data_IF_186619634833
#
_entry.id   IF_186619634833
#
_cell.length_a   1.000
_cell.length_b   1.000
_cell.length_c   1.000
_cell.angle_alpha   90.00
_cell.angle_beta   90.00
_cell.angle_gamma   90.00
#
_symmetry.space_group_name_H-M   'P 1'
#
loop_
_entity.id
_entity.type
_entity.pdbx_description
1 polymer ?
#
# COMPACT_ATOMS: atom_id res chain seq x y z
N UNK A 1 100.54 75.49 5.72
CA UNK A 1 99.76 74.59 6.74
C UNK A 1 98.64 73.52 6.14
N UNK A 2 99.07 72.22 5.73
CA UNK A 2 98.13 71.05 5.23
C UNK A 2 96.87 71.24 4.91
N UNK A 3 96.94 71.81 3.18
CA UNK A 3 95.61 71.39 2.61
C UNK A 3 95.92 69.43 2.21
N UNK A 4 96.73 69.16 2.90
CA UNK A 4 96.90 67.83 2.99
C UNK A 4 96.28 66.40 3.80
N UNK A 5 96.03 67.35 4.92
CA UNK A 5 95.15 66.57 6.22
C UNK A 5 94.05 66.64 6.30
N UNK A 6 93.09 67.73 5.57
CA UNK A 6 91.69 67.79 5.31
C UNK A 6 91.25 66.84 4.45
N UNK A 7 91.92 66.80 2.91
CA UNK A 7 91.54 65.58 1.94
C UNK A 7 91.18 63.92 2.30
N UNK A 8 92.69 63.47 3.34
CA UNK A 8 92.80 62.34 4.14
C UNK A 8 91.43 62.16 5.34
N UNK A 9 90.87 63.41 5.90
CA UNK A 9 89.87 63.08 6.90
C UNK A 9 88.88 62.94 5.67
N UNK A 10 88.26 63.87 5.24
CA UNK A 10 87.02 63.43 4.55
C UNK A 10 87.05 62.34 3.21
N UNK A 11 87.99 61.94 2.77
CA UNK A 11 88.54 60.66 2.17
C UNK A 11 88.13 59.47 3.09
N UNK A 12 88.35 59.38 4.58
CA UNK A 12 88.19 58.23 5.51
C UNK A 12 86.56 58.02 6.21
N UNK A 13 85.93 59.57 6.26
CA UNK A 13 84.64 59.65 6.83
C UNK A 13 84.26 59.30 5.23
N UNK A 14 83.96 59.38 4.23
CA UNK A 14 83.63 59.06 3.28
C UNK A 14 83.48 57.45 2.42
N UNK A 15 84.65 57.01 3.15
CA UNK A 15 84.98 55.54 2.90
C UNK A 15 84.26 54.69 4.42
N UNK A 16 83.84 55.58 5.20
CA UNK A 16 83.21 54.90 6.51
C UNK A 16 81.54 54.90 5.84
N UNK A 17 81.39 56.19 5.80
CA UNK A 17 80.07 56.18 5.41
C UNK A 17 79.49 55.27 4.32
N UNK A 18 80.64 55.11 3.25
CA UNK A 18 80.16 54.45 2.15
C UNK A 18 79.92 52.42 3.09
N UNK A 19 81.23 51.89 3.58
CA UNK A 19 81.27 50.57 4.47
C UNK A 19 80.06 50.90 5.42
N UNK A 20 79.48 51.76 6.23
CA UNK A 20 78.13 51.54 6.73
C UNK A 20 76.91 51.50 6.02
N UNK A 21 77.00 52.41 4.46
CA UNK A 21 75.86 52.24 3.89
C UNK A 21 75.90 50.98 3.14
N UNK A 22 77.10 49.99 2.92
CA UNK A 22 77.10 48.87 2.65
C UNK A 22 76.95 48.04 3.22
N UNK A 23 77.32 47.98 4.02
CA UNK A 23 77.15 47.19 5.75
C UNK A 23 75.56 46.95 5.95
N UNK A 24 74.99 48.47 5.98
CA UNK A 24 73.57 48.43 6.51
C UNK A 24 72.76 47.68 4.86
N UNK A 25 73.07 47.71 3.52
CA UNK A 25 72.43 47.11 2.55
C UNK A 25 72.84 45.79 2.05
N UNK A 26 73.46 45.30 3.01
CA UNK A 26 73.55 43.34 3.40
C UNK A 26 73.27 43.13 4.03
N UNK A 27 72.91 43.89 5.45
CA UNK A 27 71.94 43.43 6.67
C UNK A 27 70.63 43.30 6.11
N UNK A 28 70.05 44.52 5.08
CA UNK A 28 68.50 44.47 4.64
C UNK A 28 68.42 43.41 4.11
N UNK A 29 69.50 43.22 2.85
CA UNK A 29 69.45 41.83 1.56
C UNK A 29 69.22 40.30 2.24
N UNK A 30 69.83 40.21 3.70
CA UNK A 30 69.59 39.37 4.24
C UNK A 30 68.45 39.39 5.35
N UNK A 31 68.06 40.46 6.04
CA UNK A 31 66.72 40.11 6.66
C UNK A 31 65.31 39.71 5.80
N UNK A 32 65.69 40.58 4.32
CA UNK A 32 64.95 40.53 2.93
C UNK A 32 64.77 39.08 2.58
N UNK A 33 66.11 38.39 2.85
CA UNK A 33 66.38 36.82 1.96
C UNK A 33 65.64 36.14 3.22
N UNK A 34 65.98 36.63 4.22
CA UNK A 34 65.55 35.67 5.25
C UNK A 34 63.89 35.65 5.64
N UNK A 35 63.21 37.10 5.66
CA UNK A 35 61.79 37.44 4.76
C UNK A 35 60.99 36.20 3.98
N UNK A 36 61.48 35.97 3.49
CA UNK A 36 61.43 35.74 1.47
C UNK A 36 61.32 33.88 2.47
N UNK A 37 62.11 33.56 2.29
CA UNK A 37 62.67 32.34 2.94
C UNK A 37 61.29 31.55 3.71
N UNK A 38 61.16 32.39 4.85
CA UNK A 38 60.47 32.04 5.95
C UNK A 38 58.60 32.25 5.37
N UNK A 39 58.24 33.35 4.43
CA UNK A 39 57.38 33.11 3.48
C UNK A 39 57.38 32.11 2.87
N UNK A 40 58.05 31.55 2.12
CA UNK A 40 58.13 30.50 1.08
C UNK A 40 57.52 29.04 2.14
N UNK A 41 58.62 29.23 2.74
CA UNK A 41 58.05 27.95 3.91
C UNK A 41 56.59 27.74 4.79
N UNK A 42 55.85 28.92 4.80
CA UNK A 42 54.73 29.06 5.33
C UNK A 42 53.40 29.28 4.43
N UNK A 43 54.05 29.46 3.13
CA UNK A 43 53.03 29.29 1.79
C UNK A 43 52.92 27.82 1.67
N UNK A 44 54.49 26.85 1.44
CA UNK A 44 54.38 25.62 1.19
C UNK A 44 53.83 24.46 2.41
N UNK A 45 53.95 24.89 3.39
CA UNK A 45 52.97 24.71 5.19
C UNK A 45 51.57 24.28 4.64
N UNK A 46 51.27 25.35 4.12
CA UNK A 46 49.92 25.99 4.25
C UNK A 46 49.19 25.11 2.71
N UNK A 47 50.08 25.35 1.57
CA UNK A 47 49.48 24.34 0.65
C UNK A 47 49.35 23.02 1.19
N UNK A 48 50.61 22.47 1.91
CA UNK A 48 50.69 21.32 2.50
C UNK A 48 49.50 20.50 3.10
N UNK A 49 48.95 21.70 4.06
CA UNK A 49 47.70 21.49 5.08
C UNK A 49 46.28 21.75 4.15
N UNK A 50 46.46 22.20 3.22
CA UNK A 50 44.70 22.78 1.99
C UNK A 50 45.22 20.44 1.87
N UNK A 51 46.05 20.48 1.01
CA UNK A 51 46.45 19.08 0.63
C UNK A 51 46.12 17.89 1.39
N UNK A 52 46.48 17.85 2.35
CA UNK A 52 45.97 17.35 3.42
C UNK A 52 44.46 17.22 4.20
N UNK A 53 44.29 18.36 4.04
CA UNK A 53 42.71 18.41 4.32
C UNK A 53 41.83 17.97 3.31
N UNK A 54 41.66 17.91 1.95
CA UNK A 54 41.60 17.73 0.75
C UNK A 54 41.24 16.21 0.86
N UNK A 55 42.36 15.57 1.06
CA UNK A 55 42.78 14.14 1.08
C UNK A 55 41.91 13.60 2.19
N UNK A 56 42.02 13.88 3.30
CA UNK A 56 41.13 13.87 4.30
C UNK A 56 39.57 13.50 4.50
N UNK A 57 39.12 14.78 3.34
CA UNK A 57 37.84 14.63 3.12
C UNK A 57 37.23 14.16 1.96
N UNK A 58 37.92 13.95 0.84
CA UNK A 58 38.13 12.69 0.19
C UNK A 58 37.93 11.27 0.76
N UNK A 59 38.81 10.81 1.53
CA UNK A 59 38.97 9.54 2.92
C UNK A 59 37.50 9.22 3.09
N UNK A 60 37.13 10.71 4.08
CA UNK A 60 36.26 10.22 4.88
C UNK A 60 34.51 10.13 3.95
N UNK A 61 34.44 10.78 2.91
CA UNK A 61 33.17 10.91 1.78
C UNK A 61 33.29 9.52 1.34
N UNK A 62 34.50 8.45 0.96
CA UNK A 62 34.67 7.20 0.31
C UNK A 62 34.31 6.34 1.85
N UNK A 63 34.97 6.46 3.24
CA UNK A 63 34.34 5.62 4.41
C UNK A 63 32.87 5.94 4.39
N UNK A 64 32.42 6.74 4.55
CA UNK A 64 30.87 7.11 4.76
C UNK A 64 30.03 6.45 3.22
N UNK A 65 30.41 6.95 1.85
CA UNK A 65 30.00 5.72 1.10
C UNK A 65 29.93 4.50 1.04
N UNK A 66 31.14 3.82 1.39
CA UNK A 66 31.57 2.32 1.76
C UNK A 66 30.38 1.81 3.06
N UNK A 67 30.38 2.69 4.28
CA UNK A 67 29.36 2.45 4.85
C UNK A 67 27.69 2.20 5.10
N UNK A 68 27.44 3.46 3.52
CA UNK A 68 25.92 3.28 3.14
C UNK A 68 25.58 1.68 2.18
N UNK A 69 27.03 1.77 1.61
CA UNK A 69 26.53 0.49 0.31
C UNK A 69 26.66 -0.93 1.72
N UNK A 70 27.67 -0.99 2.51
CA UNK A 70 27.47 -1.91 3.54
C UNK A 70 25.84 -2.07 4.52
N UNK A 71 25.49 -0.99 4.83
CA UNK A 71 24.05 -0.34 5.47
C UNK A 71 23.10 -1.29 4.39
N UNK A 72 22.94 -0.34 3.25
CA UNK A 72 21.74 -1.06 2.31
C UNK A 72 21.84 -2.74 1.82
N UNK A 73 23.16 -2.96 1.79
CA UNK A 73 23.36 -4.94 1.39
C UNK A 73 22.72 -5.14 2.73
N UNK A 74 22.10 -5.10 4.24
CA UNK A 74 22.39 -5.65 5.31
C UNK A 74 20.30 -5.27 5.66
N UNK A 75 20.09 -4.18 4.85
CA UNK A 75 18.72 -3.88 4.36
C UNK A 75 18.17 -4.48 3.91
N UNK A 76 18.95 -4.64 2.42
CA UNK A 76 18.78 -6.04 1.14
C UNK A 76 18.34 -7.47 2.30
N UNK A 77 19.63 -7.66 2.94
CA UNK A 77 19.36 -8.84 3.17
C UNK A 77 17.82 -9.67 3.86
N UNK A 78 17.77 -8.44 5.14
CA UNK A 78 16.83 -8.26 5.48
C UNK A 78 14.83 -8.14 5.10
N UNK A 79 15.11 -7.55 3.62
CA UNK A 79 13.90 -7.36 2.91
C UNK A 79 13.78 -8.73 1.93
N UNK A 80 15.03 -9.09 1.87
CA UNK A 80 14.41 -10.70 0.84
C UNK A 80 14.16 -11.74 1.40
N UNK A 81 14.14 -11.55 2.95
CA UNK A 81 13.78 -12.86 3.99
C UNK A 81 12.35 -12.42 4.28
N UNK A 82 12.03 -11.06 3.90
CA UNK A 82 10.41 -10.41 4.53
C UNK A 82 9.58 -10.79 2.95
N UNK A 83 10.80 -11.06 1.46
CA UNK A 83 9.32 -11.31 0.40
C UNK A 83 9.51 -10.32 -0.05
N UNK A 84 10.51 -9.20 0.05
CA UNK A 84 11.02 -7.99 -1.04
C UNK A 84 12.08 -8.68 -1.86
N UNK A 85 11.66 -8.37 -3.77
CA UNK A 85 12.95 -8.04 -4.53
C UNK A 85 13.82 -7.01 -4.33
N UNK A 86 15.07 -7.65 -4.35
CA UNK A 86 15.61 -6.17 -3.86
C UNK A 86 16.88 -6.39 -5.06
N UNK A 87 16.98 -6.95 -6.07
CA UNK A 87 17.44 -6.35 -7.19
C UNK A 87 17.68 -5.07 -7.65
N UNK A 88 16.40 -4.53 -7.47
CA UNK A 88 16.25 -3.31 -8.13
C UNK A 88 16.93 -2.31 -6.77
N UNK A 89 17.38 -2.57 -6.18
CA UNK A 89 17.90 -1.68 -4.56
C UNK A 89 19.81 -1.78 -4.81
N UNK A 90 19.96 -2.95 -5.72
CA UNK A 90 21.87 -3.39 -6.03
C UNK A 90 22.23 -1.90 -6.79
N UNK A 91 23.80 -1.34 -5.77
CA UNK A 91 24.28 -0.63 -6.25
C UNK A 91 25.71 -0.95 -6.53
N UNK A 92 26.39 -0.58 -6.85
CA UNK A 92 27.91 -0.50 -7.76
C UNK A 92 28.96 -0.23 -6.55
N UNK A 93 29.85 -1.14 -6.55
CA UNK A 93 31.30 -0.46 -5.00
C UNK A 93 31.10 0.65 -4.86
N UNK A 94 31.25 1.64 -6.20
CA UNK A 94 32.26 2.99 -6.70
C UNK A 94 30.79 4.24 -6.11
N UNK A 95 29.59 3.49 -5.71
CA UNK A 95 28.53 4.46 -5.67
C UNK A 95 28.71 5.52 -4.87
N UNK A 96 28.21 6.45 -5.34
CA UNK A 96 28.10 7.86 -4.18
C UNK A 96 27.01 7.71 -3.20
N UNK A 97 27.31 8.45 -2.05
CA UNK A 97 26.79 8.03 -1.03
C UNK A 97 25.24 8.37 -1.02
N UNK A 98 24.72 9.65 -1.89
CA UNK A 98 23.63 10.15 -2.19
C UNK A 98 22.38 9.41 -2.68
N UNK A 99 23.29 8.27 -3.69
CA UNK A 99 22.49 7.54 -4.99
C UNK A 99 22.66 6.42 -3.65
N UNK A 100 22.73 5.52 -3.14
CA UNK A 100 23.18 5.17 -1.79
C UNK A 100 21.69 4.79 -0.61
N UNK A 101 21.57 6.27 -0.40
CA UNK A 101 20.91 6.63 0.57
C UNK A 101 19.55 6.51 -0.22
N UNK A 102 19.29 7.21 -1.33
CA UNK A 102 18.15 7.39 -2.07
C UNK A 102 17.81 5.83 -2.29
N UNK A 103 18.58 4.90 -2.92
CA UNK A 103 17.83 3.58 -2.52
C UNK A 103 17.68 2.85 -1.54
N UNK A 104 18.27 3.10 -0.42
CA UNK A 104 17.76 2.48 1.17
C UNK A 104 16.71 3.17 1.43
N UNK A 105 16.50 5.01 1.26
CA UNK A 105 14.93 4.92 2.03
C UNK A 105 14.00 4.80 1.32
N UNK A 106 13.67 4.60 -0.56
CA UNK A 106 13.40 3.78 -0.91
C UNK A 106 12.50 2.23 -0.64
N UNK A 107 14.10 1.68 -0.44
CA UNK A 107 14.04 0.39 0.59
C UNK A 107 12.81 -0.18 1.87
N UNK A 108 13.21 0.71 2.71
CA UNK A 108 12.31 1.47 3.56
C UNK A 108 11.51 1.50 3.28
N UNK A 109 10.55 2.68 2.66
CA UNK A 109 9.68 2.59 2.70
C UNK A 109 8.46 1.49 2.21
N UNK A 110 9.21 0.65 0.86
CA UNK A 110 8.82 -0.87 0.53
C UNK A 110 8.50 -1.43 1.60
N UNK A 111 9.66 -1.80 2.67
CA UNK A 111 9.52 -2.17 3.80
C UNK A 111 8.23 -2.33 4.39
N UNK A 112 8.45 -0.61 5.13
CA UNK A 112 7.45 -0.94 5.91
C UNK A 112 5.96 -0.54 5.18
N UNK A 113 5.86 -0.11 3.99
CA UNK A 113 4.06 0.28 3.52
C UNK A 113 3.97 -0.20 1.75
N UNK A 114 4.74 -1.28 1.06
CA UNK A 114 4.98 -2.18 -0.11
C UNK A 114 4.53 -1.47 -0.78
N UNK A 115 4.29 -1.85 -1.83
CA UNK A 115 3.09 -1.47 -3.56
C UNK A 115 2.10 -1.32 -3.80
N UNK A 116 1.77 -0.39 -4.35
CA UNK A 116 0.23 -0.75 -4.35
C UNK A 116 0.37 -1.85 -5.18
N UNK A 117 -0.99 -2.97 -5.08
CA UNK A 117 -1.01 -4.32 -5.92
C UNK A 117 -1.41 -3.68 -7.21
N UNK A 118 -0.69 -4.40 -8.19
CA UNK A 118 -0.77 -4.30 -9.65
C UNK A 118 -2.53 -3.99 -10.20
N UNK A 119 -3.35 -5.30 -9.91
CA UNK A 119 -4.62 -5.58 -9.88
C UNK A 119 -5.75 -4.91 -9.52
N UNK A 120 -5.27 -3.94 -9.06
CA UNK A 120 -5.98 -2.74 -8.00
C UNK A 120 -7.38 -1.75 -8.88
N UNK A 121 -8.52 -2.12 -9.21
CA UNK A 121 -9.64 -1.42 -10.19
C UNK A 121 -10.03 0.34 -9.32
N UNK A 122 -9.82 -0.33 -8.18
CA UNK A 122 -10.49 1.20 -7.55
C UNK A 122 -9.44 1.31 -5.88
N UNK A 123 -9.38 2.68 -5.97
CA UNK A 123 -8.87 3.10 -4.60
C UNK A 123 -9.33 4.37 -4.31
N UNK A 124 -10.21 3.97 -2.83
CA UNK A 124 -11.01 5.23 -2.41
C UNK A 124 -10.15 5.74 -0.91
N UNK A 125 -9.28 4.92 -0.80
CA UNK A 125 -8.43 5.53 0.32
C UNK A 125 -7.46 6.58 0.28
N UNK A 126 -7.57 7.53 1.40
CA UNK A 126 -6.38 8.10 1.05
C UNK A 126 -5.10 7.76 1.94
N UNK A 127 -3.72 7.57 1.23
CA UNK A 127 -2.56 7.21 1.86
C UNK A 127 -1.93 7.87 2.69
N UNK A 128 -1.37 7.68 3.50
CA UNK A 128 -0.66 8.51 4.95
C UNK A 128 0.99 7.67 5.13
N UNK A 129 1.65 7.90 4.10
CA UNK A 129 2.65 7.51 4.16
C UNK A 129 4.00 8.49 4.34
N UNK A 130 5.04 8.15 5.58
CA UNK A 130 5.86 8.86 6.38
C UNK A 130 6.92 8.25 5.70
N UNK A 131 6.97 9.57 5.06
CA UNK A 131 9.11 9.35 4.32
C UNK A 131 9.75 10.23 4.94
N UNK A 132 9.41 11.12 5.96
CA UNK A 132 10.24 11.73 7.00
C UNK A 132 11.04 10.75 7.83
N UNK A 133 10.51 9.44 8.24
CA UNK A 133 10.99 8.52 9.22
C UNK A 133 12.32 7.92 8.31
N UNK A 134 12.09 7.30 7.01
CA UNK A 134 12.90 6.44 6.02
C UNK A 134 14.38 7.62 5.34
N UNK A 135 14.01 8.92 5.45
CA UNK A 135 15.16 10.22 5.94
C UNK A 135 15.95 9.56 7.00
N UNK A 136 15.55 9.51 7.92
CA UNK A 136 16.47 9.58 9.24
C UNK A 136 17.18 7.75 9.56
N UNK A 137 18.00 7.65 8.61
CA UNK A 137 18.62 6.14 7.75
C UNK A 137 19.32 5.77 9.46
N UNK A 138 19.62 6.16 10.07
CA UNK A 138 20.28 5.30 11.27
C UNK A 138 19.76 4.87 12.75
N UNK A 139 18.46 5.67 12.71
CA UNK A 139 17.62 5.21 13.61
C UNK A 139 16.45 4.16 12.78
N UNK A 140 16.50 4.27 11.50
CA UNK A 140 15.54 3.55 10.66
C UNK A 140 15.93 2.07 10.39
N UNK A 141 16.94 1.93 10.17
CA UNK A 141 17.80 0.67 10.32
C UNK A 141 18.12 -0.32 10.98
N UNK A 142 17.91 0.12 12.34
CA UNK A 142 18.13 -0.34 13.62
C UNK A 142 17.43 -2.09 13.44
N UNK A 143 17.92 -3.20 13.75
CA UNK A 143 17.07 -4.56 13.64
C UNK A 143 15.69 -4.16 13.98
N UNK A 144 15.86 -3.63 15.87
CA UNK A 144 14.45 -3.52 16.27
C UNK A 144 13.39 -2.81 15.75
N UNK A 145 14.11 -1.70 14.98
CA UNK A 145 13.08 -1.05 14.70
C UNK A 145 12.39 -1.77 13.03
N UNK A 146 13.29 -2.47 12.45
CA UNK A 146 12.84 -2.83 11.42
C UNK A 146 11.76 -4.28 11.89
N UNK A 147 11.88 -4.70 12.71
CA UNK A 147 11.48 -6.37 13.21
C UNK A 147 10.01 -5.59 13.76
N UNK A 148 9.91 -4.13 14.62
CA UNK A 148 8.57 -3.39 14.88
C UNK A 148 7.71 -2.85 13.70
N UNK A 149 8.32 -3.06 12.65
CA UNK A 149 7.64 -2.62 11.52
C UNK A 149 6.17 -3.66 11.13
N UNK A 150 6.59 -5.49 11.77
CA UNK A 150 5.71 -6.53 11.61
C UNK A 150 4.71 -6.40 12.56
N UNK A 151 3.84 -5.47 12.81
CA UNK A 151 3.14 -5.98 14.50
C UNK A 151 1.75 -7.01 14.01
N UNK A 152 1.64 -7.30 12.39
CA UNK A 152 0.35 -8.36 12.15
C UNK A 152 1.00 -9.38 12.11
N UNK A 153 -0.06 -10.11 12.67
CA UNK A 153 -0.10 -11.52 13.69
C UNK A 153 0.14 -12.06 12.23
N UNK A 154 -1.28 -12.03 10.74
CA UNK A 154 -0.68 -12.90 9.77
C UNK A 154 0.10 -12.82 8.96
N UNK A 155 0.76 -11.59 8.65
CA UNK A 155 1.96 -11.34 8.41
C UNK A 155 2.94 -11.70 8.58
N UNK A 156 3.23 -11.82 10.22
CA UNK A 156 4.59 -12.82 10.64
C UNK A 156 4.47 -14.22 10.23
N UNK A 157 3.40 -14.96 10.60
CA UNK A 157 2.71 -16.34 10.10
C UNK A 157 3.40 -16.48 8.68
N UNK A 158 3.00 -15.37 7.79
CA UNK A 158 3.03 -15.75 6.46
C UNK A 158 4.61 -16.04 5.91
N UNK A 159 5.66 -14.83 6.76
CA UNK A 159 6.93 -14.44 6.44
C UNK A 159 7.70 -15.88 7.02
N UNK A 160 7.17 -16.82 8.11
CA UNK A 160 7.72 -17.94 8.28
C UNK A 160 7.26 -18.93 7.34
N UNK A 161 6.23 -19.26 6.90
CA UNK A 161 5.98 -19.70 5.81
C UNK A 161 6.62 -20.07 4.78
N UNK A 162 7.11 -18.21 4.32
CA UNK A 162 8.08 -17.72 2.65
C UNK A 162 9.29 -18.20 3.30
N UNK A 163 9.88 -17.74 4.44
CA UNK A 163 11.01 -18.47 4.84
C UNK A 163 11.95 -19.81 4.81
N UNK A 164 10.76 -20.39 5.37
CA UNK A 164 10.75 -22.00 5.63
C UNK A 164 10.53 -22.71 4.26
N UNK A 165 9.89 -21.90 2.70
CA UNK A 165 9.92 -22.76 1.98
C UNK A 165 10.76 -22.30 0.89
N UNK A 166 11.57 -21.01 0.70
CA UNK A 166 12.43 -20.46 0.23
C UNK A 166 14.07 -20.82 0.18
N UNK A 167 14.24 -21.77 1.32
CA UNK A 167 15.45 -22.50 1.96
C UNK A 167 15.48 -23.71 0.98
N UNK A 168 14.15 -24.51 0.13
CA UNK A 168 14.30 -25.65 -0.27
C UNK A 168 14.10 -25.03 -1.71
N UNK A 169 14.01 -24.10 -2.36
CA UNK A 169 13.54 -23.68 -3.36
C UNK A 169 15.12 -24.00 -4.53
N UNK A 170 16.21 -24.09 -4.10
CA UNK A 170 17.25 -24.41 -4.76
C UNK A 170 16.81 -26.36 -5.47
N UNK A 171 16.27 -26.62 -4.60
CA UNK A 171 16.12 -28.07 -5.02
C UNK A 171 15.01 -28.48 -5.29
N UNK A 172 14.06 -27.72 -5.57
CA UNK A 172 12.41 -27.79 -6.07
C UNK A 172 11.99 -26.39 -6.92
N UNK A 173 12.21 -25.95 -8.16
CA UNK A 173 11.96 -25.18 -8.67
C UNK A 173 10.28 -24.37 -8.80
N UNK A 174 10.04 -25.43 -8.95
CA UNK A 174 8.20 -25.64 -8.68
C UNK A 174 7.75 -24.39 -7.44
N UNK A 175 8.77 -24.26 -6.46
CA UNK A 175 8.35 -23.88 -5.07
C UNK A 175 8.40 -22.10 -5.64
N UNK A 176 9.31 -21.84 -6.62
CA UNK A 176 9.43 -20.49 -7.20
C UNK A 176 7.83 -19.30 -7.29
N UNK A 177 7.29 -19.98 -8.50
CA UNK A 177 5.74 -19.85 -8.05
C UNK A 177 5.15 -19.53 -6.95
N UNK A 178 5.18 -20.66 -6.14
CA UNK A 178 4.72 -20.27 -4.79
C UNK A 178 5.41 -19.39 -3.75
N UNK A 179 6.39 -18.98 -3.58
CA UNK A 179 6.81 -17.97 -3.31
C UNK A 179 6.45 -16.73 -4.10
N UNK A 180 6.55 -16.49 -5.33
CA UNK A 180 5.81 -15.22 -5.95
C UNK A 180 4.42 -14.74 -5.56
N UNK A 181 3.99 -16.02 -5.26
CA UNK A 181 2.17 -16.05 -4.76
C UNK A 181 2.08 -15.19 -3.02
N UNK A 182 2.88 -15.72 -2.29
CA UNK A 182 3.46 -15.56 -1.05
C UNK A 182 4.00 -13.64 -0.88
N UNK A 183 4.68 -13.51 -1.35
CA UNK A 183 5.27 -12.25 -1.90
C UNK A 183 4.26 -11.45 -2.30
N UNK A 184 3.62 -11.50 -2.78
CA UNK A 184 2.27 -10.78 -3.26
C UNK A 184 1.24 -10.37 -2.50
N UNK A 185 1.22 -11.62 -1.05
CA UNK A 185 0.30 -11.26 -0.13
C UNK A 185 0.98 -10.94 0.84
N UNK A 186 2.42 -10.78 1.52
CA UNK A 186 3.14 -10.38 2.01
C UNK A 186 2.65 -8.46 1.58
N UNK A 187 3.16 -8.44 0.08
CA UNK A 187 3.06 -6.90 -0.20
C UNK A 187 1.70 -6.56 0.32
N UNK A 188 0.54 -7.08 -0.08
CA UNK A 188 -0.53 -6.40 0.94
C UNK A 188 -1.05 -6.02 1.93
N UNK A 189 -0.20 -7.37 2.74
CA UNK A 189 -0.32 -6.77 3.96
C UNK A 189 0.96 -5.52 4.32
N UNK A 190 1.90 -5.52 3.99
CA UNK A 190 2.84 -4.36 4.24
C UNK A 190 1.44 -2.75 3.36
N UNK A 191 1.00 -3.17 2.51
CA UNK A 191 0.33 -1.80 1.70
C UNK A 191 -1.05 -1.30 2.53
N UNK A 192 -1.77 -2.05 3.38
CA UNK A 192 -2.63 -1.96 4.43
C UNK A 192 -1.93 -0.62 5.41
N UNK A 193 -0.85 -0.91 6.03
CA UNK A 193 -0.15 0.15 6.79
C UNK A 193 -0.09 1.58 6.03
N UNK A 194 0.01 1.60 4.50
CA UNK A 194 -0.30 2.99 4.06
C UNK A 194 -1.58 3.66 4.47
N UNK A 195 -2.64 3.09 5.08
CA UNK A 195 -3.97 3.86 5.88
C UNK A 195 -3.26 3.49 7.22
N UNK A 196 -3.29 3.35 7.71
CA UNK A 196 -2.90 2.73 8.92
C UNK A 196 -4.32 3.04 9.92
N UNK A 197 -5.39 2.41 9.72
CA UNK A 197 -6.73 1.87 10.19
C UNK A 197 -6.55 0.99 11.58
N UNK A 198 -7.36 1.12 12.35
CA UNK A 198 -7.62 0.79 13.99
C UNK A 198 -8.19 -0.54 13.80
N UNK A 199 -9.10 -1.02 12.52
CA UNK A 199 -10.16 -2.21 12.29
C UNK A 199 -10.50 -1.76 11.08
N UNK A 200 -10.61 -2.79 10.77
CA UNK A 200 -10.70 -2.68 8.18
C UNK A 200 -11.29 -4.14 7.96
N UNK A 201 -11.67 -4.06 6.84
CA UNK A 201 -12.23 -5.19 6.48
C UNK A 201 -11.54 -5.88 5.37
N UNK A 202 -11.35 -6.91 5.11
CA UNK A 202 -10.65 -7.74 3.95
C UNK A 202 -11.50 -8.96 3.57
N UNK A 203 -11.58 -8.34 2.28
CA UNK A 203 -11.95 -9.84 1.49
C UNK A 203 -11.36 -10.52 0.69
N UNK A 204 -11.02 -11.62 1.04
CA UNK A 204 -10.13 -12.60 -0.11
C UNK A 204 -10.71 -13.58 -1.23
N UNK A 205 -10.59 -12.83 -2.21
CA UNK A 205 -11.54 -13.28 -3.85
C UNK A 205 -10.99 -14.89 -3.75
N UNK A 206 -9.82 -14.86 -4.25
CA UNK A 206 -9.91 -16.66 -4.19
C UNK A 206 -10.35 -17.45 -2.69
N UNK A 207 -10.30 -17.17 -1.58
CA UNK A 207 -10.35 -17.48 -0.40
C UNK A 207 -11.78 -18.21 -0.20
N UNK A 208 -13.31 -16.78 -0.83
CA UNK A 208 -13.98 -16.79 -0.70
C UNK A 208 -14.51 -16.49 0.96
N UNK A 209 -13.92 -15.70 1.55
CA UNK A 209 -13.47 -15.39 2.58
C UNK A 209 -13.65 -13.82 3.10
N UNK A 210 -14.53 -13.39 4.27
CA UNK A 210 -14.18 -12.10 4.58
C UNK A 210 -14.03 -12.31 5.83
N UNK A 211 -13.18 -11.24 6.49
CA UNK A 211 -12.45 -10.92 8.04
C UNK A 211 -12.59 -9.25 8.34
N UNK A 212 -13.18 -9.02 9.50
CA UNK A 212 -12.66 -7.88 9.94
C UNK A 212 -11.47 -8.18 11.08
N UNK A 213 -10.24 -7.46 10.82
CA UNK A 213 -9.17 -7.30 11.61
C UNK A 213 -9.20 -6.14 12.57
N UNK A 214 -8.51 -6.52 13.40
CA UNK A 214 -7.80 -4.98 14.36
C UNK A 214 -6.21 -4.72 13.68
N UNK A 215 -5.80 -3.57 14.38
CA UNK A 215 -4.18 -3.51 13.56
C UNK A 215 -3.31 -4.35 14.56
N UNK A 216 -3.40 -5.46 14.94
CA UNK A 216 -2.55 -6.54 15.64
C UNK A 216 -2.59 -7.51 14.77
N UNK A 217 -4.21 -7.64 13.98
CA UNK A 217 -4.64 -8.43 12.54
C UNK A 217 -4.67 -10.23 13.57
N UNK A 218 -5.51 -9.48 15.05
CA UNK A 218 -6.54 -10.52 15.49
C UNK A 218 -8.00 -10.36 14.48
N UNK A 219 -8.65 -12.01 14.15
CA UNK A 219 -9.96 -11.89 13.76
C UNK A 219 -11.09 -11.37 14.39
N UNK A 220 -11.24 -10.07 14.11
CA UNK A 220 -12.73 -9.94 15.11
C UNK A 220 -13.84 -10.15 14.74
N UNK A 221 -13.96 -10.75 13.00
CA UNK A 221 -15.11 -11.77 12.89
C UNK A 221 -15.01 -12.10 11.17
N UNK A 222 -14.20 -13.82 11.62
CA UNK A 222 -13.87 -14.56 10.37
C UNK A 222 -15.51 -14.62 9.91
N UNK A 223 -15.95 -15.29 8.59
CA UNK A 223 -16.85 -15.26 7.71
C UNK A 223 -16.88 -15.59 6.50
N UNK A 224 -17.71 -16.63 5.75
CA UNK A 224 -17.58 -17.07 4.37
C UNK A 224 -17.85 -15.81 3.98
N UNK A 225 -17.60 -15.83 2.28
CA UNK A 225 -18.42 -14.80 2.01
C UNK A 225 -18.81 -15.48 0.13
N UNK A 226 -19.79 -15.46 -0.59
CA UNK A 226 -20.17 -15.23 -1.89
C UNK A 226 -19.87 -14.23 -3.23
N UNK A 227 -18.89 -14.12 -3.89
CA UNK A 227 -18.22 -13.13 -4.39
C UNK A 227 -18.88 -13.54 -5.95
N UNK A 228 -18.57 -12.53 -6.96
CA UNK A 228 -18.46 -13.12 -8.30
C UNK A 228 -18.34 -14.23 -9.05
N UNK A 229 -18.74 -14.17 -9.92
CA UNK A 229 -18.07 -15.36 -11.10
C UNK A 229 -17.42 -14.92 -12.20
N UNK A 230 -16.55 -16.34 -12.61
CA UNK A 230 -15.74 -15.51 -13.77
C UNK A 230 -15.63 -14.97 -14.58
N UNK A 231 -17.02 -14.80 -15.40
CA UNK A 231 -17.34 -13.97 -16.24
C UNK A 231 -18.24 -12.35 -15.71
N UNK A 232 -18.24 -12.73 -14.33
CA UNK A 232 -18.72 -11.50 -13.77
C UNK A 232 -18.04 -11.02 -12.58
N UNK A 233 -16.89 -11.03 -12.64
CA UNK A 233 -16.12 -10.80 -11.69
C UNK A 233 -16.07 -9.70 -10.38
N UNK A 234 -16.07 -10.26 -9.55
CA UNK A 234 -15.32 -9.02 -8.35
C UNK A 234 -14.28 -8.23 -8.23
N UNK A 235 -14.21 -6.87 -8.59
CA UNK A 235 -13.18 -6.28 -8.82
C UNK A 235 -12.38 -5.94 -7.80
N UNK A 236 -11.51 -5.85 -7.77
CA UNK A 236 -10.54 -5.70 -6.55
C UNK A 236 -10.63 -4.22 -6.17
N UNK A 237 -10.58 -3.91 -4.72
CA UNK A 237 -10.51 -2.44 -4.36
C UNK A 237 -10.06 -2.51 -2.79
N UNK A 238 -9.33 -0.74 -2.41
CA UNK A 238 -8.95 -0.18 -1.79
C UNK A 238 -10.49 0.73 -1.87
N UNK A 239 -11.73 0.29 -0.28
CA UNK A 239 -12.22 1.32 0.09
C UNK A 239 -12.81 1.66 1.34
N UNK A 240 -13.77 1.87 1.77
CA UNK A 240 -14.66 2.10 3.01
C UNK A 240 -16.41 2.10 3.05
N UNK A 241 -16.81 1.37 3.94
CA UNK A 241 -17.86 1.23 4.35
C UNK A 241 -18.70 2.91 4.67
N UNK A 242 -19.33 3.46 3.50
CA UNK A 242 -19.90 4.31 3.70
C UNK A 242 -21.65 4.24 4.95
N UNK A 243 -22.56 3.71 4.54
CA UNK A 243 -23.57 3.49 5.25
C UNK A 243 -24.22 2.10 5.32
N UNK A 244 -25.15 1.67 6.12
CA UNK A 244 -26.17 0.23 5.75
C UNK A 244 -27.37 0.55 6.03
N UNK A 245 -27.88 -0.09 4.84
CA UNK A 245 -29.00 0.31 4.84
C UNK A 245 -30.35 -0.96 4.98
N UNK A 246 -30.89 -0.85 5.70
CA UNK A 246 -31.74 -1.99 6.28
C UNK A 246 -33.10 -2.24 5.30
N UNK A 247 -33.51 -3.79 5.20
CA UNK A 247 -34.98 -3.37 4.34
C UNK A 247 -34.61 -2.88 2.79
N UNK A 248 -33.10 -3.14 2.38
CA UNK A 248 -32.93 -2.23 1.12
C UNK A 248 -33.67 -2.40 -0.04
N UNK A 249 -34.10 -1.64 -0.88
CA UNK A 249 -34.88 -2.13 -2.35
C UNK A 249 -33.62 -2.39 -3.39
N UNK A 250 -33.87 -3.45 -4.08
CA UNK A 250 -32.96 -3.92 -4.80
C UNK A 250 -33.35 -3.39 -6.25
N UNK A 251 -32.48 -2.37 -6.65
CA UNK A 251 -32.75 -1.93 -7.99
C UNK A 251 -31.73 -2.77 -8.60
N UNK A 252 -32.69 -3.31 -9.80
CA UNK A 252 -31.76 -4.56 -10.86
C UNK A 252 -30.92 -3.82 -12.33
N UNK A 253 -29.84 -4.39 -11.69
CA UNK A 253 -28.95 -3.90 -13.16
C UNK A 253 -29.70 -4.14 -14.13
N UNK A 254 -29.49 -3.28 -15.46
CA UNK A 254 -29.92 -3.33 -16.68
C UNK A 254 -29.80 -4.52 -17.18
N UNK A 255 -28.38 -4.72 -17.21
CA UNK A 255 -28.02 -5.98 -18.14
C UNK A 255 -29.02 -7.21 -17.38
N UNK A 256 -28.83 -7.95 -16.10
CA UNK A 256 -29.41 -8.50 -15.23
C UNK A 256 -31.23 -8.55 -15.80
N UNK A 257 -31.94 -7.32 -15.39
CA UNK A 257 -33.22 -7.31 -16.25
C UNK A 257 -33.57 -7.57 -17.33
N UNK A 258 -32.54 -7.79 -17.99
CA UNK A 258 -32.79 -7.83 -19.74
C UNK A 258 -32.41 -9.41 -20.06
N UNK A 259 -31.18 -9.69 -19.14
CA UNK A 259 -30.78 -11.05 -19.58
C UNK A 259 -31.49 -12.28 -19.10
N UNK A 260 -31.62 -11.89 -17.49
CA UNK A 260 -32.54 -13.30 -16.62
C UNK A 260 -34.09 -12.71 -16.40
N UNK A 261 -34.50 -11.72 -16.13
CA UNK A 261 -35.64 -11.27 -15.89
C UNK A 261 -36.68 -11.33 -16.91
N UNK A 262 -35.74 -10.72 -17.95
CA UNK A 262 -36.86 -10.42 -19.40
C UNK A 262 -37.98 -11.60 -19.70
N UNK A 263 -37.05 -12.73 -20.26
CA UNK A 263 -37.56 -14.03 -20.34
C UNK A 263 -38.61 -14.62 -19.58
N UNK A 264 -38.08 -14.55 -18.85
CA UNK A 264 -39.30 -15.09 -17.48
C UNK A 264 -40.52 -14.11 -17.26
N UNK A 265 -40.33 -12.75 -17.31
CA UNK A 265 -41.34 -11.82 -17.12
C UNK A 265 -42.36 -12.02 -18.73
N UNK A 266 -41.48 -12.20 -20.24
CA UNK A 266 -42.74 -12.43 -21.15
C UNK A 266 -43.06 -13.83 -21.10
N UNK A 267 -42.66 -15.04 -20.43
CA UNK A 267 -43.28 -16.05 -20.03
C UNK A 267 -44.14 -15.87 -19.25
N UNK A 268 -44.42 -15.49 -18.46
CA UNK A 268 -45.37 -15.49 -17.24
C UNK A 268 -45.42 -13.92 -16.73
N UNK A 269 -46.35 -12.77 -16.58
CA UNK A 269 -46.03 -11.51 -15.51
C UNK A 269 -46.45 -11.61 -14.44
N UNK A 270 -47.19 -12.76 -14.16
CA UNK A 270 -47.27 -13.58 -12.52
C UNK A 270 -45.60 -13.36 -12.09
N UNK A 271 -44.80 -13.84 -12.47
CA UNK A 271 -43.14 -13.80 -12.17
C UNK A 271 -42.68 -12.68 -11.06
N UNK A 272 -43.16 -11.29 -11.99
CA UNK A 272 -43.11 -9.75 -11.25
C UNK A 272 -43.73 -9.78 -10.11
N UNK A 273 -45.33 -10.31 -9.86
CA UNK A 273 -45.61 -10.46 -8.44
C UNK A 273 -45.28 -11.50 -7.15
N UNK A 274 -44.65 -12.80 -7.78
CA UNK A 274 -44.04 -13.73 -7.04
C UNK A 274 -42.75 -13.63 -6.74
N UNK A 275 -41.90 -12.89 -7.40
CA UNK A 275 -40.68 -11.95 -6.39
C UNK A 275 -40.50 -10.73 -6.24
N UNK A 276 -41.61 -10.07 -5.68
CA UNK A 276 -42.01 -8.81 -5.59
C UNK A 276 -41.50 -7.62 -5.61
N UNK A 277 -41.71 -7.99 -7.57
CA UNK A 277 -41.04 -7.52 -8.54
C UNK A 277 -41.67 -5.92 -8.85
N UNK A 278 -41.01 -4.85 -8.95
CA UNK A 278 -42.18 -3.73 -9.42
C UNK A 278 -40.94 -2.78 -10.62
N UNK A 279 -41.96 -2.90 -11.73
CA UNK A 279 -42.09 -2.18 -13.03
C UNK A 279 -42.28 -0.42 -12.80
N UNK A 280 -41.11 0.02 -12.89
CA UNK A 280 -40.75 1.59 -12.95
C UNK A 280 -41.10 2.17 -13.98
N UNK A 281 -41.73 2.89 -14.62
CA UNK A 281 -40.95 4.15 -15.57
C UNK A 281 -39.93 4.75 -15.42
N UNK A 282 -39.59 5.57 -16.72
CA UNK A 282 -38.39 6.71 -16.26
C UNK A 282 -38.86 8.21 -15.18
N UNK A 283 -39.81 8.50 -14.79
CA UNK A 283 -40.39 9.16 -13.44
C UNK A 283 -40.92 8.38 -12.18
N UNK A 284 -40.32 6.97 -12.44
CA UNK A 284 -40.46 5.90 -11.16
C UNK A 284 -42.21 6.09 -10.53
N UNK A 285 -43.24 6.07 -11.55
CA UNK A 285 -44.31 5.27 -11.05
C UNK A 285 -44.15 4.20 -11.84
N UNK A 286 -45.04 3.36 -10.37
CA UNK A 286 -45.32 1.71 -10.75
C UNK A 286 -46.08 1.43 -12.13
N UNK A 287 -45.51 0.60 -13.18
CA UNK A 287 -46.22 -0.22 -13.93
C UNK A 287 -46.97 -1.24 -13.94
N UNK A 288 -48.31 -1.25 -13.76
CA UNK A 288 -48.89 -2.60 -13.69
C UNK A 288 -48.30 -3.38 -14.63
N UNK A 289 -47.80 -4.67 -14.37
CA UNK A 289 -47.60 -5.68 -15.42
C UNK A 289 -48.57 -6.16 -16.46
N UNK A 290 -49.36 -6.46 -15.98
CA UNK A 290 -51.11 -6.55 -17.03
C UNK A 290 -50.85 -5.92 -18.12
N UNK A 291 -50.65 -4.61 -18.08
CA UNK A 291 -51.17 -3.08 -19.00
C UNK A 291 -49.95 -3.25 -20.09
N UNK A 292 -48.98 -3.94 -19.79
CA UNK A 292 -47.95 -4.42 -21.00
C UNK A 292 -47.91 -5.55 -21.50
N UNK A 293 -47.86 -5.16 -23.02
CA UNK A 293 -47.34 -5.69 -24.24
C UNK A 293 -46.66 -6.60 -23.93
N UNK A 294 -45.86 -7.50 -23.66
CA UNK A 294 -45.15 -8.54 -23.62
C UNK A 294 -44.44 -9.14 -24.98
N UNK A 295 -45.34 -8.90 -25.60
CA UNK A 295 -45.18 -9.81 -26.79
C UNK A 295 -43.94 -8.61 -27.73
N UNK A 296 -44.20 -7.68 -27.87
CA UNK A 296 -43.50 -6.26 -28.64
C UNK A 296 -42.38 -5.57 -27.71
N UNK A 297 -42.26 -6.29 -26.49
CA UNK A 297 -41.09 -5.86 -25.44
C UNK A 297 -39.99 -7.14 -25.91
N UNK A 298 -38.57 -6.30 -26.09
CA UNK A 298 -37.60 -6.98 -26.34
C UNK A 298 -36.32 -6.52 -25.73
N UNK A 299 -34.87 -7.10 -25.67
CA UNK A 299 -33.80 -6.30 -25.23
C UNK A 299 -33.37 -4.38 -25.56
N UNK A 300 -34.24 -4.26 -26.89
CA UNK A 300 -33.52 -3.30 -27.53
C UNK A 300 -34.64 -1.87 -26.97
N UNK A 301 -35.63 -2.44 -26.86
CA UNK A 301 -36.91 -1.58 -26.41
C UNK A 301 -37.64 -1.63 -25.34
N UNK A 302 -36.51 -2.24 -23.64
CA UNK A 302 -37.10 -2.40 -22.38
C UNK A 302 -37.44 -1.26 -22.06
N UNK A 303 -38.35 -0.81 -21.49
CA UNK A 303 -38.46 1.03 -21.33
C UNK A 303 -38.65 1.48 -19.73
N UNK A 304 -38.42 -0.06 -18.83
CA UNK A 304 -38.71 -0.29 -17.81
C UNK A 304 -37.41 -0.06 -17.24
N UNK A 305 -37.43 0.48 -15.76
CA UNK A 305 -36.36 -0.07 -14.53
C UNK A 305 -37.29 -1.25 -13.53
N UNK A 306 -36.18 -2.17 -13.17
CA UNK A 306 -36.84 -3.36 -12.11
C UNK A 306 -36.74 -3.01 -10.68
N UNK A 307 -37.34 -2.81 -9.56
CA UNK A 307 -36.93 -2.62 -8.53
C UNK A 307 -37.31 -4.35 -7.62
N UNK A 308 -37.00 -4.78 -6.87
CA UNK A 308 -37.20 -5.76 -6.02
C UNK A 308 -37.49 -4.90 -4.78
N UNK A 309 -38.90 -5.50 -4.30
CA UNK A 309 -39.18 -4.69 -2.94
C UNK A 309 -38.45 -4.95 -1.71
N UNK A 310 -38.91 -4.80 -0.44
CA UNK A 310 -37.93 -5.28 0.82
C UNK A 310 -38.46 -6.47 0.72
N UNK A 311 -37.68 -7.07 2.02
CA UNK A 311 -38.54 -8.11 2.45
C UNK A 311 -37.71 -9.52 2.53
N UNK A 312 -37.77 -10.89 2.94
CA UNK A 312 -36.78 -11.97 3.00
C UNK A 312 -36.52 -12.62 1.64
N UNK A 313 -37.89 -12.50 0.94
CA UNK A 313 -37.76 -12.76 -0.71
C UNK A 313 -37.00 -11.75 -1.52
N UNK A 314 -35.77 -10.93 -0.89
CA UNK A 314 -35.06 -9.56 -1.30
C UNK A 314 -33.62 -10.20 -1.88
N UNK A 315 -33.34 -10.29 -2.63
CA UNK A 315 -31.97 -10.97 -3.51
C UNK A 315 -30.87 -10.34 -2.60
N UNK A 316 -30.96 -9.17 -2.02
CA UNK A 316 -29.95 -8.36 -1.01
C UNK A 316 -30.01 -8.79 0.76
N UNK A 317 -31.02 -9.61 0.78
CA UNK A 317 -31.67 -9.70 1.81
C UNK A 317 -31.99 -8.89 2.85
N UNK A 318 -31.61 -8.53 3.60
CA UNK A 318 -32.13 -7.57 4.99
C UNK A 318 -31.21 -6.41 5.25
N UNK A 319 -30.02 -6.86 4.82
CA UNK A 319 -28.76 -5.32 5.01
C UNK A 319 -28.11 -5.40 3.72
N UNK A 320 -27.38 -3.96 3.44
CA UNK A 320 -26.92 -3.41 2.56
C UNK A 320 -25.62 -2.69 3.11
N UNK A 321 -24.48 -2.82 2.77
CA UNK A 321 -23.14 -2.18 3.13
C UNK A 321 -23.19 -1.33 1.86
N UNK A 322 -23.08 -0.45 1.97
CA UNK A 322 -22.96 0.50 0.52
C UNK A 322 -21.27 0.85 0.90
N UNK A 323 -20.74 0.74 -0.40
CA UNK A 323 -19.06 0.93 -0.42
C UNK A 323 -19.01 2.46 -1.74
N UNK A 324 -17.89 2.98 -0.82
CA UNK A 324 -17.39 4.31 -1.66
C UNK A 324 -16.54 3.99 -2.94
N UNK A 325 -17.74 3.61 -4.07
CA UNK A 325 -17.38 3.24 -5.41
C UNK A 325 -17.79 3.49 -6.11
N UNK A 326 -17.35 3.85 -7.64
CA UNK A 326 -18.36 4.38 -9.14
C UNK A 326 -18.77 2.72 -9.92
N UNK A 327 -18.12 1.40 -9.17
CA UNK A 327 -18.68 0.43 -9.83
C UNK A 327 -19.41 -0.10 -9.24
N UNK A 328 -20.59 0.56 -8.43
CA UNK A 328 -21.71 0.39 -8.04
C UNK A 328 -21.48 -1.21 -7.10
N UNK A 329 -20.38 -1.86 -6.60
CA UNK A 329 -20.27 -2.91 -5.73
C UNK A 329 -20.53 -2.53 -4.07
N UNK A 330 -21.22 -3.28 -3.28
CA UNK A 330 -21.87 -3.82 -2.17
C UNK A 330 -21.08 -4.77 -1.62
N UNK A 331 -21.21 -4.96 -0.44
CA UNK A 331 -21.16 -5.87 0.72
C UNK A 331 -23.02 -6.18 1.24
N UNK A 332 -23.81 -7.35 0.91
CA UNK A 332 -24.75 -7.35 1.19
C UNK A 332 -25.33 -8.70 1.96
N UNK A 333 -26.45 -8.90 3.01
CA UNK A 333 -26.91 -10.19 2.89
C UNK A 333 -27.78 -10.80 1.99
N UNK A 334 -28.47 -12.31 1.93
CA UNK A 334 -28.76 -13.17 0.92
C UNK A 334 -30.49 -13.53 1.50
N UNK A 335 -31.36 -13.57 0.37
CA UNK A 335 -32.54 -14.59 0.85
C UNK A 335 -31.87 -15.86 0.47
N UNK A 336 -30.79 -16.35 -0.14
CA UNK A 336 -30.38 -17.79 -0.33
C UNK A 336 -28.67 -17.94 0.79
N UNK A 337 -29.26 -17.87 2.13
CA UNK A 337 -28.70 -18.44 3.08
C UNK A 337 -27.88 -19.87 3.00
N UNK A 338 -28.39 -20.71 2.97
CA UNK A 338 -28.02 -22.30 2.63
C UNK A 338 -27.04 -21.99 1.89
N UNK A 339 -26.62 -21.36 0.77
CA UNK A 339 -25.68 -21.37 0.28
C UNK A 339 -24.63 -21.50 1.06
N UNK A 340 -24.04 -20.93 1.72
CA UNK A 340 -23.00 -21.10 3.06
C UNK A 340 -22.80 -22.65 3.46
N UNK A 341 -23.65 -23.13 3.66
CA UNK A 341 -23.89 -24.44 4.73
C UNK A 341 -23.80 -25.66 3.35
N UNK A 342 -24.25 -25.36 2.32
CA UNK A 342 -24.82 -26.88 1.22
C UNK A 342 -23.61 -26.43 0.02
N UNK A 343 -22.48 -25.76 -0.26
CA UNK A 343 -22.20 -25.54 -1.49
C UNK A 343 -20.58 -25.18 -1.06
N UNK A 344 -19.25 -25.51 -1.81
CA UNK A 344 -18.50 -24.96 -1.52
C UNK A 344 -18.19 -23.95 -2.87
N UNK A 345 -18.62 -23.90 -3.34
CA UNK A 345 -18.81 -22.83 -4.96
C UNK A 345 -19.06 -21.48 -4.52
N UNK A 346 -18.19 -20.61 -4.38
CA UNK A 346 -18.27 -19.07 -3.42
C UNK A 346 -18.36 -18.07 -4.89
N UNK A 347 -18.27 -18.63 -6.01
CA UNK A 347 -18.03 -17.65 -7.25
C UNK A 347 -19.31 -17.52 -7.75
N UNK A 348 -20.21 -17.20 -7.57
CA UNK A 348 -21.80 -17.47 -7.95
C UNK A 348 -22.82 -15.88 -7.98
N UNK A 349 -22.16 -14.68 -7.98
CA UNK A 349 -22.98 -13.37 -7.45
C UNK A 349 -22.45 -13.06 -8.76
N UNK A 350 -23.21 -11.72 -9.23
CA UNK A 350 -23.08 -10.77 -10.58
C UNK A 350 -21.49 -9.68 -9.84
N UNK A 351 -21.28 -9.44 -9.30
CA UNK A 351 -19.78 -8.91 -8.60
C UNK A 351 -19.52 -8.28 -7.51
N UNK A 352 -21.33 -8.39 -6.78
CA UNK A 352 -21.65 -7.94 -5.35
C UNK A 352 -21.01 -8.74 -4.24
N UNK A 353 -20.39 -8.51 -3.04
CA UNK A 353 -20.44 -9.34 -2.20
C UNK A 353 -21.90 -10.12 -1.10
N UNK A 354 -22.13 -11.13 -1.61
CA UNK A 354 -22.98 -11.39 -0.20
C UNK A 354 -21.92 -12.06 1.06
N UNK A 355 -22.66 -11.79 2.16
CA UNK A 355 -21.66 -11.51 3.58
C UNK A 355 -22.69 -12.53 4.84
N UNK A 356 -21.71 -13.87 5.12
CA UNK A 356 -22.69 -14.64 5.43
C UNK A 356 -23.16 -14.29 7.20
N UNK A 357 -22.65 -13.50 7.26
CA UNK A 357 -22.74 -12.83 8.90
C UNK A 357 -22.98 -11.38 9.12
N UNK A 358 -24.36 -11.19 8.47
CA UNK A 358 -24.53 -9.47 8.24
C UNK A 358 -24.70 -8.58 9.81
N UNK A 359 -25.59 -9.70 10.09
CA UNK A 359 -25.94 -8.95 11.69
C UNK A 359 -24.81 -8.35 12.60
N UNK A 360 -23.54 -9.20 12.57
CA UNK A 360 -22.29 -8.97 13.64
C UNK A 360 -21.65 -8.15 12.68
N UNK A 361 -21.70 -8.63 11.40
CA UNK A 361 -20.95 -7.26 10.13
C UNK A 361 -21.51 -5.86 10.72
N UNK A 362 -22.82 -5.66 11.30
CA UNK A 362 -23.77 -4.67 11.35
C UNK A 362 -23.40 -3.84 12.40
N UNK A 363 -23.16 -4.69 13.43
CA UNK A 363 -23.10 -4.00 14.92
C UNK A 363 -21.50 -4.06 15.02
N UNK A 364 -20.55 -4.86 14.82
CA UNK A 364 -19.22 -4.26 14.68
C UNK A 364 -18.95 -3.08 14.02
N UNK A 365 -19.42 -2.52 12.62
CA UNK A 365 -19.16 -1.25 11.87
C UNK A 365 -19.95 -0.15 12.68
N UNK A 366 -21.06 -0.63 13.06
CA UNK A 366 -21.50 0.63 14.02
C UNK A 366 -21.08 0.90 15.21
N UNK A 367 -20.46 0.03 16.28
CA UNK A 367 -19.66 -0.33 17.41
C UNK A 367 -20.55 -0.15 18.26
N UNK A 368 -21.93 -0.78 18.04
CA UNK A 368 -23.10 -0.69 19.12
C UNK A 368 -24.18 -2.08 18.48
N UNK A 369 -24.77 -2.96 19.84
CA UNK A 369 -25.48 -3.72 19.17
C UNK A 369 -26.49 -3.76 18.54
N UNK A 370 -26.84 -2.61 17.39
CA UNK A 370 -27.62 -2.25 16.79
C UNK A 370 -29.34 -3.16 16.55
N UNK A 371 -28.51 -4.40 16.26
CA UNK A 371 -29.87 -5.17 15.59
C UNK A 371 -29.49 -6.57 16.73
N UNK A 372 -30.16 -7.40 16.95
CA UNK A 372 -30.12 -8.84 17.41
C UNK A 372 -30.44 -10.04 16.59
N UNK A 373 -29.73 -11.06 17.15
CA UNK A 373 -29.86 -12.34 16.01
C UNK A 373 -31.27 -12.62 15.44
N UNK A 374 -31.92 -11.99 16.11
CA UNK A 374 -32.94 -12.21 15.59
C UNK A 374 -34.17 -11.28 14.32
N UNK A 375 -33.07 -10.48 13.78
CA UNK A 375 -33.27 -9.43 13.38
C UNK A 375 -33.28 -10.02 11.65
N UNK A 376 -32.75 -11.30 11.36
CA UNK A 376 -32.65 -11.74 9.98
C UNK A 376 -34.21 -12.96 9.70
N UNK A 377 -34.63 -13.38 11.07
CA UNK A 377 -35.79 -14.13 10.92
C UNK A 377 -36.85 -13.41 11.22
N UNK A 378 -37.02 -12.16 11.61
CA UNK A 378 -38.53 -11.14 11.76
C UNK A 378 -39.33 -11.42 10.66
N UNK A 379 -38.52 -11.69 9.53
CA UNK A 379 -38.63 -11.29 7.82
C UNK A 379 -40.23 -10.28 7.54
N UNK A 380 -39.99 -9.11 8.62
CA UNK A 380 -41.02 -7.89 8.58
C UNK A 380 -41.60 -7.62 7.72
N UNK A 381 -43.21 -7.47 7.39
CA UNK A 381 -43.62 -6.88 6.04
C UNK A 381 -43.49 -5.46 6.01
N UNK A 382 -43.60 -4.88 4.79
CA UNK A 382 -44.08 -3.51 4.50
C UNK A 382 -42.82 -2.45 5.39
N UNK A 383 -41.80 -3.15 5.70
CA UNK A 383 -40.60 -2.33 5.86
C UNK A 383 -40.17 -1.32 5.04
N UNK A 384 -39.94 -0.03 5.16
CA UNK A 384 -39.30 1.07 4.27
C UNK A 384 -37.83 1.16 4.16
N UNK A 385 -36.73 1.03 3.39
CA UNK A 385 -35.36 1.21 3.60
C UNK A 385 -35.09 2.12 4.43
N UNK A 386 -34.11 1.88 5.53
CA UNK A 386 -33.37 2.78 6.02
C UNK A 386 -31.85 2.98 6.20
N UNK A 387 -31.24 3.67 6.18
CA UNK A 387 -29.99 3.96 5.81
C UNK A 387 -29.51 4.58 7.29
N UNK A 388 -28.77 3.94 8.20
CA UNK A 388 -27.99 4.34 8.63
C UNK A 388 -26.03 4.72 8.77
N UNK A 389 -26.22 5.52 8.78
CA UNK A 389 -24.92 6.44 8.88
C UNK A 389 -24.01 5.95 9.49
N UNK A 390 -22.16 5.55 9.09
CA UNK A 390 -21.47 4.56 9.66
C UNK A 390 -20.99 6.03 10.52
N UNK A 391 -20.30 5.34 11.77
CA UNK A 391 -19.95 7.13 12.83
C UNK A 391 -18.24 7.40 12.57
N UNK A 392 -17.96 6.21 12.15
CA UNK A 392 -16.20 6.47 11.23
C UNK A 392 -15.97 5.75 10.36
N UNK A 393 -15.33 6.19 9.25
CA UNK A 393 -15.05 5.32 8.64
C UNK A 393 -14.38 4.33 8.29
N UNK A 394 -15.10 3.13 7.91
CA UNK A 394 -14.83 1.41 8.10
C UNK A 394 -13.80 0.93 6.90
N UNK A 395 -12.53 0.75 6.80
CA UNK A 395 -12.04 0.44 5.62
C UNK A 395 -12.11 -0.96 5.28
N UNK A 396 -12.36 -0.94 3.63
CA UNK A 396 -12.66 -2.16 3.16
C UNK A 396 -11.36 -2.26 2.08
N UNK A 397 -10.56 -3.27 2.12
CA UNK A 397 -9.99 -3.93 1.17
C UNK A 397 -10.57 -5.54 0.59
N UNK A 398 -10.60 -5.39 -0.98
CA UNK A 398 -11.35 -6.42 -1.82
C UNK A 398 -9.45 -7.20 -2.60
N UNK A 399 -9.49 -7.77 -2.35
CA UNK A 399 -7.89 -8.45 -2.71
C UNK A 399 -8.27 -9.54 -3.04
N UNK A 400 -7.19 -10.18 -4.03
CA UNK A 400 -7.34 -11.50 -4.63
C UNK A 400 -5.71 -11.87 -4.52
N UNK A 401 -5.72 -12.40 -3.21
CA UNK A 401 -4.64 -13.35 -2.63
C UNK A 401 -4.87 -14.87 -2.64
N UNK A 402 -3.56 -15.15 -3.42
CA UNK A 402 -3.83 -17.02 -4.00
C UNK A 402 -3.36 -17.68 -2.77
N UNK A 403 -2.36 -16.89 -2.15
CA UNK A 403 -1.23 -17.45 -1.48
C UNK A 403 -2.01 -17.11 0.16
N UNK A 404 -2.18 -17.08 0.92
CA UNK A 404 -2.26 -16.70 2.28
C UNK A 404 -2.64 -17.68 3.72
N UNK A 405 -2.74 -17.18 4.69
CA UNK A 405 -2.61 -18.05 6.43
C UNK A 405 -3.79 -18.12 6.56
N UNK A 406 -4.59 -18.86 6.90
CA UNK A 406 -6.18 -19.37 7.37
C UNK A 406 -5.67 -18.84 9.09
N UNK A 407 -7.22 -19.05 9.69
CA UNK A 407 -7.26 -18.63 10.95
C UNK A 407 -6.55 -19.17 12.14
N UNK A 408 -6.02 -20.71 11.59
CA UNK A 408 -5.22 -21.52 12.38
C UNK A 408 -3.40 -21.29 12.00
N UNK A 409 -2.91 -20.02 11.34
CA UNK A 409 -1.82 -20.10 10.30
C UNK A 409 -1.46 -20.88 9.62
N UNK A 410 -2.25 -21.68 9.18
CA UNK A 410 -1.60 -22.58 8.04
C UNK A 410 -1.97 -21.86 6.59
N UNK A 411 -0.46 -21.99 5.82
CA UNK A 411 -0.53 -21.51 5.10
C UNK A 411 -1.74 -21.95 3.76
N UNK A 412 -2.15 -21.67 3.32
CA UNK A 412 -3.10 -22.30 2.18
C UNK A 412 -3.28 -21.73 0.66
N UNK A 413 -2.98 -22.35 -0.23
CA UNK A 413 -2.98 -21.91 -1.90
C UNK A 413 -4.49 -22.15 -2.10
N UNK A 414 -5.25 -21.12 -2.42
CA UNK A 414 -6.84 -21.20 -3.09
C UNK A 414 -6.51 -21.32 -4.77
N UNK A 415 -7.56 -21.66 -5.21
CA UNK A 415 -7.67 -21.62 -6.76
C UNK A 415 -7.57 -19.95 -7.50
N UNK A 416 -6.99 -19.92 -8.50
CA UNK A 416 -7.07 -18.65 -9.49
C UNK A 416 -8.55 -19.28 -10.22
N UNK A 417 -9.25 -18.83 -9.59
CA UNK A 417 -10.80 -18.53 -9.83
C UNK A 417 -11.32 -17.61 -10.61
N UNK A 418 -10.31 -16.43 -11.34
CA UNK A 418 -10.65 -15.30 -12.03
C UNK A 418 -9.29 -15.29 -12.84
N UNK A 419 -8.68 -15.85 -13.01
CA UNK A 419 -7.27 -16.41 -14.27
C UNK A 419 -6.72 -14.88 -13.59
N UNK A 420 -6.47 -14.66 -12.95
CA UNK A 420 -5.66 -13.11 -12.75
C UNK A 420 -4.15 -13.29 -12.18
N UNK A 421 -3.22 -14.34 -12.03
CA UNK A 421 -2.50 -14.95 -11.50
C UNK A 421 -1.45 -14.20 -12.48
N UNK A 422 -1.50 -14.62 -13.94
CA UNK A 422 -0.91 -14.56 -15.11
C UNK A 422 -0.98 -13.44 -15.87
N UNK A 423 -1.83 -12.11 -15.23
CA UNK A 423 -1.60 -11.08 -15.60
C UNK A 423 -0.98 -9.79 -14.70
#
# INVERSE_FOLDING_TARGET
MNKRRIGIGIAVVAGLVILFFVGRYFVIQKEDNERRSNQAKIEKAAQLAKKKAKEAEEKATRLAAEKAIRTLHQVCLYADSIGIDTTRYTVVSTAKKPITDAKLTQLLLEIRYGKKPSGLEYNGLKERVDSAWARNIETAVEPKVLAGLAEFAPYNQLVGHYDRLKSKVASNPAIADSLRLIRQTLNFYRYVNRFNPDRFVVVNLPAGELNVFDRTGERLLPMQVIAGKPDRQTPCMTTYIQSIVTYPYWNVPRNIALEEMLPRMKRSSTYINYQNLQLLDDKNHEINPKSVDWKSISVTNFPFRVRQGAGCENSLGLLKFNLANPLAIYLHDTNSRDLFKNTKERWRSHGCVRVQKPVELANLVLGAETFDDKFLDECLLDQKPKTLPIPKRFPVFITYNIADVDAAGKLRFYKDVYSLDDK
#
